data_IF_706024873541
#
_entry.id   IF_706024873541
#
_cell.length_a   1.000
_cell.length_b   1.000
_cell.length_c   1.000
_cell.angle_alpha   90.00
_cell.angle_beta   90.00
_cell.angle_gamma   90.00
#
_symmetry.space_group_name_H-M   'P 1'
#
loop_
_entity.id
_entity.type
_entity.pdbx_description
1 polymer ?
#
# COMPACT_ATOMS: atom_id res chain seq x y z
N UNK A 1 11.39 13.51 2.96
CA UNK A 1 10.07 14.04 2.89
C UNK A 1 9.24 12.97 2.23
N UNK A 2 7.54 13.15 2.26
CA UNK A 2 6.42 12.53 2.26
C UNK A 2 6.88 12.09 0.90
N UNK A 3 7.40 12.49 -0.59
CA UNK A 3 7.87 11.98 -1.27
C UNK A 3 8.47 11.01 -1.19
N UNK A 4 9.53 10.83 -0.34
CA UNK A 4 10.35 9.43 -0.04
C UNK A 4 9.76 8.08 0.14
N UNK A 5 8.40 8.91 1.52
CA UNK A 5 7.74 7.50 1.66
C UNK A 5 6.88 6.82 0.76
N UNK A 6 6.49 7.53 0.06
CA UNK A 6 5.67 7.03 -1.35
C UNK A 6 6.47 6.46 -2.18
N UNK A 7 7.79 6.92 -2.59
CA UNK A 7 8.91 6.33 -3.28
C UNK A 7 9.08 4.96 -2.57
N UNK A 8 9.51 4.76 -1.69
CA UNK A 8 9.64 3.68 -1.00
C UNK A 8 8.76 2.48 -1.34
N UNK A 9 7.46 2.89 -0.89
CA UNK A 9 6.59 2.24 -1.04
C UNK A 9 6.24 1.62 -2.51
N UNK A 10 6.51 2.74 -3.45
CA UNK A 10 6.42 2.04 -5.20
C UNK A 10 7.41 1.31 -5.51
N UNK A 11 8.60 1.52 -4.80
CA UNK A 11 10.01 0.51 -4.92
C UNK A 11 9.81 -0.85 -5.28
N UNK A 12 9.26 -0.73 -3.33
CA UNK A 12 8.98 -2.48 -2.57
C UNK A 12 7.84 -3.03 -3.93
N UNK A 13 7.17 -2.59 -4.09
CA UNK A 13 6.03 -3.01 -4.85
C UNK A 13 6.27 -3.47 -6.01
N UNK A 14 7.39 -2.40 -7.24
CA UNK A 14 7.76 -2.69 -8.69
C UNK A 14 8.67 -3.67 -7.91
N UNK A 15 9.26 -4.15 -7.18
CA UNK A 15 10.50 -4.94 -7.62
C UNK A 15 10.22 -6.25 -6.68
N UNK A 16 8.92 -6.50 -6.19
CA UNK A 16 8.17 -7.50 -5.85
C UNK A 16 7.38 -8.18 -6.79
N UNK A 17 7.22 -7.45 -7.78
CA UNK A 17 6.13 -7.37 -8.65
C UNK A 17 6.42 -8.59 -10.14
N UNK A 18 5.70 -9.56 -10.22
CA UNK A 18 6.48 -10.14 -11.65
C UNK A 18 6.70 -9.40 -12.91
N UNK A 19 7.55 -10.01 -13.55
CA UNK A 19 8.21 -9.00 -14.56
C UNK A 19 7.08 -8.53 -16.35
N UNK A 20 5.94 -9.83 -16.03
CA UNK A 20 5.03 -9.43 -16.53
C UNK A 20 3.47 -8.58 -17.08
N UNK A 21 3.76 -7.91 -15.59
CA UNK A 21 3.07 -7.07 -14.61
C UNK A 21 2.73 -5.60 -15.22
N UNK A 22 2.26 -4.69 -16.00
CA UNK A 22 1.52 -3.49 -16.29
C UNK A 22 0.72 -2.65 -15.43
N UNK A 23 0.53 -3.20 -14.50
CA UNK A 23 -0.49 -2.23 -13.50
C UNK A 23 -0.42 -2.93 -11.91
N UNK A 24 0.01 -2.54 -11.20
CA UNK A 24 0.12 -3.01 -9.32
C UNK A 24 -1.25 -2.72 -9.26
N UNK A 25 -2.17 -2.88 -7.75
CA UNK A 25 -3.20 -2.91 -6.94
C UNK A 25 -3.07 -3.38 -6.01
N UNK A 26 -2.59 -2.49 -4.77
CA UNK A 26 -2.08 -3.41 -3.15
C UNK A 26 -3.06 -2.59 -2.60
N UNK A 27 -3.97 -3.07 -1.84
CA UNK A 27 -4.19 -2.89 -0.42
C UNK A 27 -3.36 -2.87 1.19
N UNK A 28 -3.23 -1.63 1.39
CA UNK A 28 -2.82 -1.26 2.64
C UNK A 28 -3.52 -1.31 4.17
N UNK A 29 -3.54 -1.79 5.00
CA UNK A 29 -4.99 -1.55 6.42
C UNK A 29 -3.62 -1.86 7.56
N UNK A 30 -3.73 -0.62 8.34
CA UNK A 30 -2.92 -0.46 9.62
C UNK A 30 -4.04 -0.85 10.69
N UNK A 31 -3.86 -1.97 11.05
CA UNK A 31 -4.76 -2.00 12.39
C UNK A 31 -4.89 -0.49 13.64
N UNK A 32 -6.23 -0.50 14.05
CA UNK A 32 -6.37 0.52 14.90
C UNK A 32 -5.01 0.68 16.21
N UNK A 33 -3.85 -0.16 16.70
CA UNK A 33 -3.49 -0.67 17.63
C UNK A 33 -1.80 -0.22 17.08
N UNK A 34 -1.70 -0.43 15.82
CA UNK A 34 -0.61 0.29 14.86
C UNK A 34 0.56 -0.85 14.92
N UNK A 35 0.09 -2.14 15.20
CA UNK A 35 1.34 -3.44 15.80
C UNK A 35 0.83 -4.11 14.80
N UNK A 36 -0.74 -4.84 13.57
CA UNK A 36 -0.44 -5.05 12.24
C UNK A 36 -0.79 -4.57 11.41
N UNK A 37 -0.83 -5.08 10.62
CA UNK A 37 -1.38 -5.06 8.94
C UNK A 37 -2.05 -6.32 8.09
N UNK A 38 -3.10 -5.61 7.28
CA UNK A 38 -3.80 -6.27 6.49
C UNK A 38 -3.27 -6.09 4.99
N UNK A 39 -2.91 -7.09 3.91
CA UNK A 39 -2.58 -6.44 2.48
C UNK A 39 -3.36 -7.48 1.98
N UNK A 40 -3.39 -7.07 0.45
CA UNK A 40 -3.78 -8.28 -0.66
C UNK A 40 -2.80 -6.68 -2.06
N UNK A 41 -2.22 -7.81 -2.26
CA UNK A 41 -1.52 -8.34 -3.61
C UNK A 41 -2.13 -8.70 -4.97
N UNK A 42 -2.14 -7.85 -5.67
CA UNK A 42 -3.06 -7.49 -7.20
C UNK A 42 -1.82 -7.21 -8.25
N UNK A 43 -1.98 -7.61 -9.64
CA UNK A 43 -0.94 -6.72 -10.50
C UNK A 43 -2.48 -7.43 -11.48
N UNK A 44 -2.17 -6.52 -13.00
CA UNK A 44 -2.72 -6.89 -14.36
C UNK A 44 -1.44 -7.02 -15.41
N UNK A 45 -1.53 -8.52 -15.68
CA UNK A 45 -0.76 -8.75 -16.59
C UNK A 45 -0.62 -7.70 -18.15
N UNK A 46 -0.02 -8.23 -18.98
CA UNK A 46 0.14 -7.65 -20.40
C UNK A 46 -1.05 -7.85 -21.27
N UNK A 47 -2.18 -8.88 -20.95
CA UNK A 47 -3.36 -8.95 -21.46
C UNK A 47 -4.63 -9.01 -20.63
N UNK A 48 -4.48 -7.58 -19.40
CA UNK A 48 -5.37 -7.02 -18.40
C UNK A 48 -5.69 -8.42 -17.49
N UNK A 49 -5.19 -9.60 -17.24
CA UNK A 49 -5.98 -10.65 -16.41
C UNK A 49 -5.27 -9.92 -15.18
N UNK A 50 -6.01 -10.37 -14.05
CA UNK A 50 -5.92 -9.65 -12.69
C UNK A 50 -5.52 -10.88 -12.02
N UNK A 51 -4.46 -11.15 -11.29
CA UNK A 51 -3.70 -12.08 -10.96
C UNK A 51 -3.10 -11.57 -9.35
N UNK A 52 -2.69 -12.84 -8.61
CA UNK A 52 -1.92 -12.41 -7.16
C UNK A 52 -0.58 -12.62 -7.29
N UNK A 53 -0.06 -11.80 -6.46
CA UNK A 53 1.65 -11.94 -6.16
C UNK A 53 1.78 -11.98 -4.66
N UNK A 54 3.13 -12.73 -4.62
CA UNK A 54 3.70 -13.02 -3.19
C UNK A 54 4.86 -12.29 -3.03
N UNK A 55 4.19 -11.11 -2.02
CA UNK A 55 5.65 -10.38 -1.63
C UNK A 55 6.39 -10.96 -0.19
N UNK A 56 7.92 -10.67 -0.50
CA UNK A 56 8.14 -11.28 0.38
C UNK A 56 8.25 -10.63 2.40
N UNK A 57 8.25 -11.24 3.09
CA UNK A 57 8.45 -10.68 4.49
C UNK A 57 8.66 -10.17 5.23
N UNK A 58 9.79 -9.23 4.69
CA UNK A 58 10.78 -8.41 4.92
C UNK A 58 10.22 -7.05 4.11
N UNK A 59 10.13 -7.40 2.95
CA UNK A 59 9.46 -6.16 1.86
C UNK A 59 8.36 -5.88 2.00
N UNK A 60 7.33 -6.77 3.10
CA UNK A 60 6.00 -6.62 3.93
C UNK A 60 6.22 -5.74 5.32
N UNK A 61 6.93 -6.28 6.12
CA UNK A 61 7.83 -5.60 7.18
C UNK A 61 8.07 -3.64 7.12
N UNK A 62 9.08 -3.60 5.96
CA UNK A 62 9.24 -2.69 5.22
C UNK A 62 8.07 -1.72 4.72
N UNK A 63 7.42 -2.17 4.49
CA UNK A 63 6.09 -1.47 3.94
C UNK A 63 5.41 -1.05 4.92
N UNK A 64 5.28 -1.58 6.29
CA UNK A 64 4.27 -1.31 7.28
C UNK A 64 5.53 -0.35 8.04
N UNK A 65 6.29 -0.17 8.58
CA UNK A 65 7.11 0.60 9.43
C UNK A 65 6.78 1.87 8.29
N UNK A 66 7.10 2.25 7.02
CA UNK A 66 7.11 3.10 6.00
C UNK A 66 5.57 3.60 5.97
N UNK A 67 4.63 3.04 6.28
CA UNK A 67 2.96 3.51 6.33
C UNK A 67 3.25 3.91 7.84
N UNK A 68 3.36 3.69 8.81
CA UNK A 68 3.53 3.91 10.61
C UNK A 68 4.01 5.19 10.31
N UNK A 69 5.32 5.30 9.67
CA UNK A 69 6.32 7.03 9.50
C UNK A 69 5.40 7.48 8.77
N UNK A 70 4.74 7.41 7.62
CA UNK A 70 3.43 8.53 6.58
C UNK A 70 2.01 8.31 7.73
N UNK A 71 2.08 7.87 8.44
CA UNK A 71 0.97 8.14 9.77
C UNK A 71 1.52 9.34 10.59
N UNK A 72 2.71 8.99 11.08
CA UNK A 72 3.57 10.04 12.07
C UNK A 72 3.28 11.45 10.98
N UNK A 73 4.13 11.26 10.01
CA UNK A 73 4.55 12.37 9.09
C UNK A 73 2.90 13.34 9.47
N UNK A 74 1.64 12.58 8.97
CA UNK A 74 0.36 13.55 8.64
C UNK A 74 0.26 14.30 9.86
N UNK A 75 0.30 13.51 11.12
CA UNK A 75 0.07 13.62 12.76
C UNK A 75 0.75 15.08 12.53
N UNK A 76 2.07 15.03 12.65
CA UNK A 76 3.16 15.99 13.13
C UNK A 76 3.21 16.77 12.59
N UNK A 77 2.85 17.24 11.07
CA UNK A 77 2.26 18.00 10.22
C UNK A 77 1.12 18.63 10.09
N UNK A 78 -0.04 18.44 10.87
CA UNK A 78 -1.51 18.78 11.04
C UNK A 78 -1.96 18.22 9.33
N UNK A 79 -1.74 17.57 8.72
CA UNK A 79 -2.30 17.40 7.33
C UNK A 79 -3.74 16.39 7.01
N UNK A 80 -4.30 15.96 8.08
CA UNK A 80 -5.43 15.69 8.96
C UNK A 80 -6.43 16.62 8.73
N UNK A 81 -6.25 17.79 8.96
CA UNK A 81 -7.26 18.87 9.51
C UNK A 81 -7.95 18.75 10.35
N UNK A 82 -7.35 18.14 11.38
CA UNK A 82 -8.33 17.73 12.56
C UNK A 82 -9.51 16.86 12.48
N UNK A 83 -8.88 15.78 11.46
CA UNK A 83 -10.08 14.51 11.62
C UNK A 83 -9.35 13.52 11.69
N UNK A 84 -9.85 12.69 11.57
CA UNK A 84 -8.95 10.68 12.66
C UNK A 84 -8.22 10.77 11.01
N UNK A 85 -7.03 10.17 11.58
CA UNK A 85 -5.92 9.69 10.65
C UNK A 85 -6.76 8.40 9.85
N UNK A 86 -6.39 8.40 8.62
CA UNK A 86 -6.97 7.22 7.26
C UNK A 86 -6.09 5.58 8.15
N UNK A 87 -6.58 5.13 8.15
CA UNK A 87 -6.73 3.09 8.29
C UNK A 87 -5.89 2.32 7.76
N UNK A 88 -5.85 3.13 6.58
CA UNK A 88 -4.79 2.40 4.82
C UNK A 88 -4.78 3.18 3.67
N UNK A 89 -4.65 2.16 2.94
CA UNK A 89 -5.06 3.02 1.66
C UNK A 89 -4.74 2.15 0.47
N UNK A 90 -5.63 2.30 0.09
CA UNK A 90 -4.99 1.72 -2.10
C UNK A 90 -4.24 2.10 -2.76
N UNK A 91 -3.03 1.39 -2.76
CA UNK A 91 -1.50 1.87 -3.81
C UNK A 91 -2.08 1.31 -5.12
N UNK A 92 -2.25 2.43 -6.40
CA UNK A 92 -2.17 2.00 -7.59
C UNK A 92 -0.83 2.19 -8.34
N UNK A 93 0.04 1.64 -9.06
CA UNK A 93 0.62 1.49 -9.98
C UNK A 93 0.52 1.51 -11.40
N UNK A 94 0.89 2.15 -12.46
CA UNK A 94 0.94 2.56 -13.64
C UNK A 94 2.74 2.30 -13.68
N UNK A 95 3.03 0.97 -14.33
CA UNK A 95 4.62 0.62 -14.70
C UNK A 95 4.31 1.44 -15.88
N UNK A 96 3.98 1.16 -16.74
CA UNK A 96 4.02 1.92 -18.31
C UNK A 96 4.05 3.56 -18.08
N UNK A 97 3.61 3.99 -17.35
CA UNK A 97 3.45 5.43 -17.37
C UNK A 97 4.19 6.13 -16.35
N UNK A 98 4.75 5.37 -15.05
CA UNK A 98 5.70 5.85 -13.88
C UNK A 98 4.75 6.49 -13.20
N UNK A 99 3.66 6.15 -13.13
CA UNK A 99 2.20 6.72 -12.15
C UNK A 99 1.89 5.89 -11.01
N UNK A 100 2.06 6.57 -9.79
CA UNK A 100 1.81 5.93 -8.84
C UNK A 100 0.49 7.12 -8.23
N UNK A 101 -0.28 6.16 -7.24
CA UNK A 101 -1.25 6.78 -6.67
C UNK A 101 -2.04 6.15 -5.67
N UNK A 102 -1.85 6.93 -4.84
CA UNK A 102 -2.50 6.64 -3.28
C UNK A 102 -4.06 6.93 -3.10
N UNK A 103 -4.60 6.47 -2.88
CA UNK A 103 -6.21 6.54 -2.15
C UNK A 103 -5.95 6.19 -0.60
N UNK A 104 -6.60 6.90 -0.05
CA UNK A 104 -6.45 6.73 1.32
C UNK A 104 -8.36 6.15 2.10
N UNK A 105 -8.21 5.20 3.04
CA UNK A 105 -9.22 4.70 3.24
C UNK A 105 -9.68 5.04 5.17
N UNK A 106 -10.62 5.39 5.68
CA UNK A 106 -11.04 6.10 6.81
C UNK A 106 -11.33 4.63 7.90
N UNK A 107 -11.95 3.91 7.02
CA UNK A 107 -12.80 2.48 7.78
C UNK A 107 -11.64 1.42 7.04
N UNK A 108 -11.70 0.41 7.97
CA UNK A 108 -11.46 -1.28 7.61
C UNK A 108 -12.11 -1.45 5.95
N UNK A 109 -11.21 -2.05 5.36
CA UNK A 109 -11.69 -1.89 4.01
C UNK A 109 -11.05 -3.48 3.53
N UNK A 110 -10.13 -4.42 4.17
CA UNK A 110 -9.78 -5.82 3.97
C UNK A 110 -10.33 -6.38 4.91
N UNK A 111 -11.40 -7.21 4.27
CA UNK A 111 -12.05 -8.65 5.50
C UNK A 111 -10.82 -9.31 5.79
N UNK A 112 -10.98 -9.40 7.01
CA UNK A 112 -10.00 -10.76 7.86
C UNK A 112 -10.82 -11.96 7.45
N UNK A 113 -11.78 -12.26 6.91
CA UNK A 113 -12.56 -13.33 7.10
C UNK A 113 -12.21 -14.42 5.61
N UNK A 114 -11.23 -13.90 4.72
CA UNK A 114 -10.56 -14.29 3.84
C UNK A 114 -9.50 -15.48 4.17
N UNK A 115 -9.23 -15.97 5.00
CA UNK A 115 -8.98 -17.07 5.69
C UNK A 115 -9.29 -18.37 6.25
N UNK A 116 -10.44 -18.76 5.33
CA UNK A 116 -11.59 -20.10 5.54
C UNK A 116 -11.52 -20.93 4.65
#
# INVERSE_FOLDING_TARGET
MIDDLYNKIGQILVISCPDDAVKIVTGIEIAEENDAAGYYFYYLDNKNNKKEFVVDSRATDDIFYTMLELKRYFLDNNLTNGKPIWAGCIVEIDIKNSKINFEFKYEPFIDEDEER
#
